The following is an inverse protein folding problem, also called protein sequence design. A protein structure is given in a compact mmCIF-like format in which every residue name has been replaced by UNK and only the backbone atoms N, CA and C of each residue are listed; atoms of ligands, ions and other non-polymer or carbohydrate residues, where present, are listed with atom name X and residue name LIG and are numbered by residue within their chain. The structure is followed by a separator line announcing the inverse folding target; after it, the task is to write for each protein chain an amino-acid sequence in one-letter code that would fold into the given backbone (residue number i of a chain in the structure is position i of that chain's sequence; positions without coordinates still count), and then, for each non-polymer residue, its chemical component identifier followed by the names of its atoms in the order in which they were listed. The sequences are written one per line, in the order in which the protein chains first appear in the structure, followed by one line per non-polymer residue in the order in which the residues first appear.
data_IF_032624302371
#
_entry.id   IF_032624302371
#
_cell.length_a   1.000
_cell.length_b   1.000
_cell.length_c   1.000
_cell.angle_alpha   90.00
_cell.angle_beta   90.00
_cell.angle_gamma   90.00
#
_symmetry.space_group_name_H-M   'P 1'
#
loop_
_entity.id
_entity.type
_entity.pdbx_description
1 polymer ?
#
# COMPACT_ATOMS: atom_id res chain seq x y z
N UNK A 1 -12.76 -4.79 7.11
CA UNK A 1 -13.99 -5.41 8.62
C UNK A 1 -13.39 -6.79 8.94
N UNK A 2 -13.35 -7.90 7.75
CA UNK A 2 -13.21 -9.10 8.45
C UNK A 2 -12.50 -9.44 8.84
N UNK A 3 -11.21 -8.84 8.74
CA UNK A 3 -9.95 -9.01 9.57
C UNK A 3 -10.31 -8.42 10.74
N UNK A 4 -11.14 -7.43 11.22
CA UNK A 4 -11.14 -6.93 12.64
C UNK A 4 -12.06 -7.95 13.11
N UNK A 5 -13.16 -8.48 12.56
CA UNK A 5 -14.46 -9.40 12.72
C UNK A 5 -13.44 -10.98 13.68
N UNK A 6 -12.31 -11.56 12.98
CA UNK A 6 -11.56 -12.46 12.94
C UNK A 6 -10.17 -11.89 14.09
N UNK A 7 -10.10 -10.68 14.60
CA UNK A 7 -9.44 -10.34 15.42
C UNK A 7 -7.86 -10.05 15.47
N UNK A 8 -7.80 -10.52 13.79
CA UNK A 8 -6.67 -10.44 13.45
C UNK A 8 -5.50 -8.85 13.87
N UNK A 9 -6.24 -7.94 14.24
CA UNK A 9 -5.55 -6.78 14.85
C UNK A 9 -5.17 -7.09 16.68
N UNK A 10 -4.66 -7.90 17.17
CA UNK A 10 -4.36 -8.34 18.38
C UNK A 10 -3.35 -7.40 18.80
N UNK A 11 -2.99 -7.82 20.27
CA UNK A 11 -2.26 -7.17 21.02
C UNK A 11 -0.80 -7.71 20.76
N UNK A 12 -0.14 -8.47 19.76
CA UNK A 12 0.91 -8.63 19.35
C UNK A 12 1.32 -7.70 18.72
N UNK A 13 0.88 -6.80 18.27
CA UNK A 13 1.34 -5.37 17.35
C UNK A 13 0.57 -3.57 17.93
N UNK A 14 1.28 -2.40 17.55
CA UNK A 14 0.29 -1.30 18.13
C UNK A 14 0.19 -1.16 16.60
N UNK A 15 -1.42 -0.88 16.26
CA UNK A 15 -1.65 -1.20 14.90
C UNK A 15 -2.54 0.65 14.74
N UNK A 16 -2.23 0.62 13.88
CA UNK A 16 -2.62 2.64 13.09
C UNK A 16 -3.18 2.03 11.70
N UNK A 17 -4.23 1.89 11.65
CA UNK A 17 -5.39 1.84 10.72
C UNK A 17 -6.04 2.92 10.48
N UNK A 18 -5.98 3.57 8.80
CA UNK A 18 -6.44 4.29 8.52
C UNK A 18 -7.51 3.79 6.93
N UNK A 19 -8.55 3.46 7.47
CA UNK A 19 -9.49 3.01 6.31
C UNK A 19 -9.72 3.27 5.28
N UNK A 20 -10.29 4.91 5.06
CA UNK A 20 -10.79 5.19 4.49
C UNK A 20 -10.05 6.85 4.73
N UNK A 21 -8.96 7.65 3.46
CA UNK A 21 -8.90 9.33 3.40
C UNK A 21 -9.64 9.44 2.67
N UNK A 22 -10.36 9.43 1.44
CA UNK A 22 -11.15 9.74 0.49
C UNK A 22 -12.38 9.24 1.01
N UNK A 23 -13.02 9.57 1.41
CA UNK A 23 -14.64 9.33 1.77
C UNK A 23 -15.39 10.13 0.24
N UNK A 24 -14.76 11.23 0.14
CA UNK A 24 -15.70 12.05 -1.03
C UNK A 24 -15.88 10.84 -3.04
N UNK A 25 -14.71 10.38 -3.15
CA UNK A 25 -14.15 9.88 -4.10
C UNK A 25 -15.01 8.12 -3.42
N UNK A 26 -14.69 7.76 -2.66
CA UNK A 26 -15.52 6.45 -2.00
C UNK A 26 -16.87 6.50 -2.21
N UNK A 27 -17.86 7.40 -1.86
CA UNK A 27 -19.35 7.84 -2.01
C UNK A 27 -19.56 8.03 -3.66
N UNK A 28 -18.67 8.71 -4.72
CA UNK A 28 -18.82 8.71 -5.93
C UNK A 28 -18.03 7.54 -6.68
N UNK A 29 -17.67 6.82 -6.60
CA UNK A 29 -16.81 5.78 -6.89
C UNK A 29 -15.94 6.52 -8.09
N UNK A 30 -14.92 7.43 -7.45
CA UNK A 30 -14.05 7.97 -8.13
C UNK A 30 -12.58 7.99 -7.17
N UNK A 31 -11.58 8.07 -8.20
CA UNK A 31 -10.22 8.09 -7.95
C UNK A 31 -9.90 9.40 -6.90
N UNK A 32 -10.45 10.43 -7.87
CA UNK A 32 -10.36 12.02 -7.20
C UNK A 32 -11.20 12.14 -5.80
N UNK A 33 -10.82 13.46 -5.36
CA UNK A 33 -11.47 13.78 -4.16
C UNK A 33 -12.80 14.67 -4.72
N UNK A 34 -13.75 15.45 -4.11
CA UNK A 34 -14.83 16.49 -4.53
C UNK A 34 -14.11 17.19 -5.34
N UNK A 35 -12.95 17.78 -5.33
CA UNK A 35 -12.44 18.47 -5.78
C UNK A 35 -11.65 18.31 -6.83
N UNK A 36 -11.85 17.27 -7.39
CA UNK A 36 -11.29 16.55 -8.44
C UNK A 36 -9.95 16.27 -8.54
N UNK A 37 -9.31 16.24 -7.20
CA UNK A 37 -7.44 15.95 -6.80
C UNK A 37 -6.98 14.37 -6.10
N UNK A 38 -6.03 14.11 -7.20
CA UNK A 38 -6.27 12.71 -6.69
C UNK A 38 -5.12 12.45 -5.53
N UNK A 39 -5.34 12.41 -4.30
CA UNK A 39 -4.99 12.49 -2.87
C UNK A 39 -3.44 11.95 -2.83
N UNK A 40 -3.48 11.04 -3.77
CA UNK A 40 -2.27 10.26 -3.83
C UNK A 40 -1.42 10.51 -4.43
N UNK A 41 -1.64 11.99 -4.92
CA UNK A 41 -0.36 12.39 -5.65
C UNK A 41 0.03 14.03 -4.84
N UNK A 42 -0.35 14.32 -3.69
CA UNK A 42 -0.84 15.58 -2.96
C UNK A 42 0.26 15.39 -1.43
N UNK A 43 0.73 14.29 -1.22
CA UNK A 43 1.55 14.22 0.00
C UNK A 43 3.15 14.96 -0.03
N UNK A 44 3.52 15.80 -0.66
CA UNK A 44 4.39 16.38 -1.16
C UNK A 44 3.99 18.08 -0.88
N UNK A 45 2.92 18.62 -1.36
CA UNK A 45 2.25 19.99 -1.81
C UNK A 45 1.38 20.08 -0.38
N UNK A 46 0.71 19.01 0.07
CA UNK A 46 -0.39 19.01 1.30
C UNK A 46 -1.68 20.50 0.47
N UNK A 47 -2.20 20.15 -0.36
CA UNK A 47 -3.16 21.23 -0.85
C UNK A 47 -4.27 20.94 -0.36
N UNK A 48 -4.78 19.30 0.20
CA UNK A 48 -6.31 19.02 0.13
C UNK A 48 -6.41 19.14 2.21
N UNK A 49 -7.78 18.90 2.43
CA UNK A 49 -7.68 19.28 3.52
C UNK A 49 -7.76 17.56 4.09
N UNK A 50 -7.95 16.59 3.42
CA UNK A 50 -7.75 14.86 3.38
C UNK A 50 -6.31 14.68 3.75
N UNK A 51 -5.53 14.93 2.87
CA UNK A 51 -3.96 15.31 3.13
C UNK A 51 -3.43 15.61 4.22
N UNK A 52 -3.86 16.78 4.49
CA UNK A 52 -2.91 17.65 5.07
C UNK A 52 -3.58 17.29 6.33
N UNK A 53 -4.79 16.94 7.12
CA UNK A 53 -5.29 16.41 7.93
C UNK A 53 -4.69 15.36 8.67
N UNK A 54 -4.79 14.04 7.49
CA UNK A 54 -3.78 12.73 7.36
C UNK A 54 -2.28 12.93 7.96
N UNK A 55 -1.49 13.94 7.42
CA UNK A 55 -0.39 13.56 7.70
C UNK A 55 0.18 14.64 8.94
N UNK A 56 -1.07 15.51 9.49
CA UNK A 56 -0.76 15.71 10.89
C UNK A 56 -1.09 15.00 11.77
N UNK A 57 -2.22 14.19 11.41
CA UNK A 57 -2.42 12.81 12.68
C UNK A 57 -1.19 12.31 12.56
N UNK A 58 -0.61 11.69 11.20
CA UNK A 58 0.98 11.11 11.32
C UNK A 58 2.22 11.60 12.45
N UNK A 59 2.16 12.87 12.07
CA UNK A 59 3.33 13.77 12.93
C UNK A 59 2.88 13.74 14.37
N UNK A 60 2.08 13.10 14.66
CA UNK A 60 1.77 12.93 15.97
C UNK A 60 2.11 11.13 16.66
N UNK A 61 2.25 10.39 15.69
CA UNK A 61 2.38 9.35 15.75
C UNK A 61 3.90 8.88 15.75
N UNK A 62 4.10 7.75 16.97
CA UNK A 62 5.74 7.10 16.72
C UNK A 62 5.83 6.81 15.09
N UNK A 63 7.38 6.31 15.01
CA UNK A 63 7.91 5.67 13.53
C UNK A 63 7.25 4.51 13.67
N UNK A 64 6.78 4.17 12.44
CA UNK A 64 6.09 2.67 12.33
C UNK A 64 7.45 1.83 12.29
N UNK A 65 7.22 0.71 12.53
CA UNK A 65 8.51 -0.71 12.22
C UNK A 65 7.74 -1.33 11.11
N UNK A 66 6.65 -1.12 10.02
CA UNK A 66 5.78 -1.72 8.69
C UNK A 66 4.89 -0.62 8.74
N UNK A 67 4.93 -0.55 7.18
CA UNK A 67 3.91 0.33 6.80
C UNK A 67 3.22 -0.73 5.43
N UNK A 68 1.77 -0.67 5.48
CA UNK A 68 1.52 -1.33 4.13
C UNK A 68 0.42 -0.64 3.43
N UNK A 69 0.33 0.40 2.35
CA UNK A 69 -0.62 0.73 1.73
C UNK A 69 -1.61 -0.08 1.01
N UNK A 70 -2.88 -0.60 1.04
CA UNK A 70 -3.69 -1.50 0.09
C UNK A 70 -4.43 -0.41 -0.76
N UNK A 71 -3.62 -0.77 -2.61
CA UNK A 71 -4.39 -0.45 -3.11
C UNK A 71 -5.45 -1.19 -4.39
N UNK A 72 -5.67 -0.88 -5.41
CA UNK A 72 -6.01 -1.72 -6.69
C UNK A 72 -5.17 -1.13 -8.08
N UNK A 73 -5.39 -1.70 -8.65
CA UNK A 73 -4.57 -1.09 -10.45
C UNK A 73 -5.75 -1.79 -11.28
N UNK A 74 -5.77 -0.76 -11.98
CA UNK A 74 -7.62 -1.20 -13.24
C UNK A 74 -6.87 -1.45 -14.26
N UNK A 75 -5.58 -1.31 -14.34
CA UNK A 75 -4.60 -1.83 -15.52
C UNK A 75 -3.95 -3.21 -15.62
N UNK A 76 -3.94 -3.74 -14.07
CA UNK A 76 -3.22 -4.86 -14.19
C UNK A 76 -3.88 -6.17 -13.72
N UNK A 77 -2.86 -7.36 -14.70
CA UNK A 77 -3.99 -8.40 -14.47
C UNK A 77 -3.74 -9.20 -13.26
N UNK A 78 -2.90 -8.83 -12.53
CA UNK A 78 -2.43 -9.59 -11.48
C UNK A 78 -2.07 -9.18 -10.36
N UNK A 79 -1.54 -10.22 -9.34
CA UNK A 79 -1.57 -8.75 -8.13
C UNK A 79 0.01 -8.82 -8.48
N UNK A 80 0.72 -6.93 -7.65
CA UNK A 80 1.96 -6.93 -7.57
C UNK A 80 2.02 -6.28 -5.87
N UNK A 81 3.21 -6.00 -5.99
CA UNK A 81 3.34 -4.89 -4.97
C UNK A 81 4.84 -3.95 -4.80
N UNK A 82 4.58 -2.74 -4.26
CA UNK A 82 6.06 -2.06 -4.60
C UNK A 82 6.42 -2.79 -2.93
N UNK A 83 8.19 -2.22 -3.33
CA UNK A 83 8.70 -2.30 -1.89
C UNK A 83 9.75 -0.82 -1.80
N UNK A 84 9.39 -0.60 -0.85
CA UNK A 84 10.48 0.52 -0.23
C UNK A 84 11.05 0.13 1.17
N UNK A 85 12.07 -0.67 0.95
CA UNK A 85 13.02 -0.74 1.77
C UNK A 85 14.43 0.22 2.17
N UNK A 86 13.98 1.17 2.85
CA UNK A 86 15.12 2.64 2.88
C UNK A 86 15.94 2.08 4.64
N UNK A 87 15.11 1.29 5.52
CA UNK A 87 15.76 0.41 6.54
C UNK A 87 17.06 -0.84 6.45
N UNK A 88 16.83 -1.43 5.10
CA UNK A 88 17.97 -2.43 4.69
C UNK A 88 17.73 -3.58 5.47
N UNK A 89 15.96 -3.71 6.01
CA UNK A 89 15.55 -4.95 6.46
C UNK A 89 15.44 -5.85 5.66
N UNK A 90 15.34 -6.91 5.76
CA UNK A 90 15.15 -8.40 5.65
C UNK A 90 13.44 -8.39 4.55
N UNK A 91 13.46 -8.34 3.28
CA UNK A 91 12.55 -8.22 2.28
C UNK A 91 11.34 -9.34 2.62
N UNK A 92 9.85 -9.02 2.63
CA UNK A 92 8.71 -9.79 3.34
C UNK A 92 7.95 -9.67 1.97
N UNK A 93 9.00 -9.09 0.62
CA UNK A 93 7.90 -9.85 -0.32
C UNK A 93 7.71 -11.08 -0.87
N UNK A 94 8.81 -11.79 -0.95
CA UNK A 94 8.76 -13.55 -0.86
C UNK A 94 7.34 -13.66 -0.41
N UNK A 95 7.37 -13.61 1.18
CA UNK A 95 6.22 -14.45 1.82
C UNK A 95 5.02 -13.51 1.30
N UNK A 96 4.45 -12.23 0.80
CA UNK A 96 3.63 -11.26 0.38
C UNK A 96 3.41 -11.85 -0.48
N UNK A 97 4.00 -12.03 -1.67
CA UNK A 97 3.79 -12.69 -3.11
C UNK A 97 3.32 -14.34 -2.89
N UNK A 98 3.72 -15.24 -2.00
CA UNK A 98 3.90 -16.36 -2.24
C UNK A 98 2.22 -16.40 -1.61
N UNK A 99 1.68 -15.68 -0.61
CA UNK A 99 0.40 -15.70 -0.12
C UNK A 99 -0.30 -15.39 -1.49
N UNK A 100 -0.36 -14.49 -1.88
CA UNK A 100 -1.49 -13.36 -3.24
C UNK A 100 -1.20 -14.61 -4.22
N UNK A 101 -0.25 -15.01 -4.64
CA UNK A 101 -0.24 -16.79 -5.23
C UNK A 101 -1.47 -17.72 -5.12
N UNK A 102 -1.40 -17.76 -3.75
CA UNK A 102 -2.62 -19.00 -2.98
C UNK A 102 -4.03 -18.23 -3.94
N UNK A 103 -3.85 -17.37 -4.10
CA UNK A 103 -5.78 -16.18 -4.39
C UNK A 103 -5.84 -15.86 -5.89
N UNK A 104 -4.92 -15.49 -6.47
CA UNK A 104 -4.95 -15.27 -7.77
C UNK A 104 -3.86 -15.09 -8.77
N UNK A 105 -3.42 -14.73 -10.15
CA UNK A 105 -2.53 -14.35 -10.55
C UNK A 105 -1.42 -13.00 -10.26
N UNK A 106 -0.14 -13.82 -10.35
CA UNK A 106 0.67 -12.37 -9.98
C UNK A 106 0.72 -12.36 -10.91
N UNK A 107 1.02 -10.24 -11.32
CA UNK A 107 1.55 -9.94 -12.75
C UNK A 107 2.90 -10.04 -12.82
N UNK A 108 3.30 -10.96 -14.04
CA UNK A 108 4.20 -11.30 -14.27
C UNK A 108 5.49 -10.72 -14.99
N UNK A 109 4.65 -9.45 -15.94
CA UNK A 109 5.34 -8.57 -17.18
C UNK A 109 6.48 -8.11 -16.22
N UNK A 110 7.91 -7.74 -17.32
CA UNK A 110 8.95 -7.04 -17.01
C UNK A 110 8.95 -5.58 -17.03
N UNK A 111 7.80 -4.90 -17.25
CA UNK A 111 7.46 -4.12 -17.02
C UNK A 111 5.84 -3.42 -16.32
N UNK A 112 5.92 -3.50 -14.60
CA UNK A 112 4.49 -3.40 -14.42
C UNK A 112 4.11 -1.82 -13.87
N UNK A 113 3.35 -0.92 -14.26
CA UNK A 113 3.51 0.60 -13.62
C UNK A 113 4.17 1.35 -14.44
N UNK A 114 4.70 1.42 -15.69
CA UNK A 114 6.03 1.88 -16.18
C UNK A 114 6.90 1.45 -15.81
N UNK A 115 7.42 0.60 -14.54
CA UNK A 115 8.70 0.76 -14.03
C UNK A 115 8.92 -1.03 -14.24
N UNK A 116 10.41 -1.42 -14.37
CA UNK A 116 11.00 -2.47 -14.63
C UNK A 116 10.43 -3.40 -13.57
N UNK A 117 10.64 -4.21 -13.64
CA UNK A 117 10.01 -5.21 -12.22
C UNK A 117 11.07 -6.02 -12.08
N UNK A 118 11.65 -5.85 -10.65
CA UNK A 118 12.44 -6.82 -9.62
C UNK A 118 12.51 -8.21 -9.63
N UNK A 119 11.32 -8.59 -9.68
CA UNK A 119 10.63 -10.05 -10.07
C UNK A 119 9.59 -9.77 -10.53
N UNK A 120 9.05 -11.34 -10.34
CA UNK A 120 7.66 -11.36 -10.80
C UNK A 120 6.53 -10.61 -9.63
N UNK A 121 5.99 -9.47 -9.82
CA UNK A 121 4.52 -9.21 -9.03
C UNK A 121 5.59 -8.31 -8.08
N UNK A 122 7.06 -7.57 -8.34
CA UNK A 122 7.81 -7.21 -7.21
C UNK A 122 8.39 -5.84 -7.91
N UNK A 123 8.01 -4.46 -7.73
CA UNK A 123 8.78 -3.32 -8.26
C UNK A 123 9.35 -3.13 -6.86
N UNK A 124 10.47 -2.26 -7.07
CA UNK A 124 11.86 -1.78 -5.96
C UNK A 124 12.04 -0.41 -6.89
N UNK A 125 11.21 0.62 -6.49
CA UNK A 125 11.32 2.25 -7.14
C UNK A 125 13.10 3.08 -6.95
N UNK A 126 13.07 2.63 -8.13
CA UNK A 126 14.66 3.40 -7.90
C UNK A 126 14.70 4.97 -8.32
N UNK A 127 14.23 5.71 -7.32
CA UNK A 127 13.89 7.19 -7.68
C UNK A 127 14.96 8.39 -6.88
N UNK A 128 15.29 9.55 -6.65
CA UNK A 128 15.14 10.35 -5.56
C UNK A 128 13.62 10.57 -5.84
N UNK A 129 13.27 11.00 -4.29
CA UNK A 129 11.91 11.61 -4.14
C UNK A 129 12.42 12.53 -4.02
N UNK A 130 12.96 13.42 -3.79
CA UNK A 130 13.69 14.79 -4.54
C UNK A 130 12.95 15.26 -5.79
N UNK A 131 13.34 14.77 -6.59
CA UNK A 131 13.28 14.73 -7.84
C UNK A 131 12.13 14.38 -8.29
N UNK A 132 10.69 14.37 -7.68
CA UNK A 132 9.45 13.50 -8.04
C UNK A 132 8.76 15.10 -7.67
N UNK A 133 8.00 15.54 -8.46
CA UNK A 133 7.02 16.69 -8.72
C UNK A 133 5.71 16.54 -7.67
N UNK A 134 5.40 15.24 -7.56
CA UNK A 134 4.30 14.76 -6.75
C UNK A 134 4.80 13.37 -5.82
N UNK A 135 4.06 13.17 -4.36
CA UNK A 135 4.66 12.30 -4.05
C UNK A 135 3.05 11.55 -3.28
N UNK A 136 3.10 10.05 -3.71
CA UNK A 136 2.03 9.10 -3.14
C UNK A 136 2.64 9.22 -1.58
N UNK A 137 1.13 9.13 -1.05
CA UNK A 137 0.89 8.32 0.80
C UNK A 137 2.48 7.38 0.70
N UNK A 138 2.53 6.08 0.40
CA UNK A 138 3.65 5.34 0.03
C UNK A 138 4.83 6.20 0.20
N UNK A 139 5.34 7.38 -0.22
CA UNK A 139 6.80 7.75 -0.27
C UNK A 139 6.93 8.72 0.94
N UNK A 140 5.76 9.74 1.35
CA UNK A 140 5.62 10.30 2.31
C UNK A 140 5.98 9.72 3.58
N UNK A 141 5.21 8.24 3.78
CA UNK A 141 5.19 6.84 4.78
C UNK A 141 7.01 6.41 5.16
N UNK A 142 7.33 6.16 3.88
CA UNK A 142 8.68 5.66 4.00
C UNK A 142 9.87 6.54 4.15
N UNK A 143 9.79 8.00 3.61
CA UNK A 143 10.84 8.92 4.22
C UNK A 143 10.55 9.60 5.47
N UNK A 144 9.47 9.63 6.21
CA UNK A 144 9.18 10.09 7.21
C UNK A 144 8.59 9.38 8.23
N UNK A 145 8.23 8.31 8.12
CA UNK A 145 7.74 7.41 9.20
C UNK A 145 8.30 5.87 9.59
N UNK A 146 8.63 5.36 8.56
CA UNK A 146 8.77 3.62 8.59
C UNK A 146 9.88 3.56 6.85
N UNK A 147 10.99 2.53 7.70
CA UNK A 147 11.76 2.58 6.64
C UNK A 147 11.51 1.27 5.80
N UNK A 148 10.44 0.68 6.34
CA UNK A 148 9.81 -0.98 5.79
C UNK A 148 8.72 -0.33 5.23
N UNK A 149 8.24 -0.43 3.80
CA UNK A 149 6.95 -0.01 3.09
C UNK A 149 6.80 -0.58 2.36
N UNK A 150 5.33 -1.08 2.05
CA UNK A 150 4.73 -1.94 0.60
C UNK A 150 3.91 -1.48 0.84
N UNK A 151 3.45 -0.99 -0.80
CA UNK A 151 1.84 -0.63 -1.60
C UNK A 151 1.40 -1.99 -2.17
N UNK A 152 0.61 -2.38 -2.01
CA UNK A 152 -0.21 -3.88 -2.55
C UNK A 152 -1.29 -3.52 -3.22
N UNK A 153 -1.13 -3.75 -4.83
CA UNK A 153 -2.10 -3.78 -5.45
C UNK A 153 -2.77 -4.75 -6.34
N UNK A 154 -4.03 -4.96 -6.19
CA UNK A 154 -4.50 -5.91 -6.55
C UNK A 154 -5.52 -5.84 -7.73
N UNK A 155 -5.37 -6.49 -9.48
CA UNK A 155 -6.02 -6.06 -10.00
C UNK A 155 -7.64 -6.06 -9.69
N UNK A 156 -8.06 -4.62 -9.95
CA UNK A 156 -9.90 -4.36 -10.36
C UNK A 156 -10.36 -5.07 -11.00
N UNK A 157 -9.61 -5.58 -12.34
CA UNK A 157 -10.50 -6.52 -13.31
C UNK A 157 -11.30 -8.47 -12.21
N UNK A 158 -10.80 -8.22 -11.20
CA UNK A 158 -11.00 -9.83 -10.37
C UNK A 158 -12.17 -9.27 -9.33
N UNK A 159 -13.17 -10.45 -9.12
CA UNK A 159 -14.23 -10.11 -8.49
C UNK A 159 -13.45 -9.58 -6.95
N UNK A 160 -14.49 -8.65 -6.27
CA UNK A 160 -14.54 -8.09 -4.80
C UNK A 160 -13.81 -9.07 -4.40
N UNK A 161 -14.61 -10.30 -4.00
CA UNK A 161 -14.40 -11.32 -3.08
C UNK A 161 -13.13 -11.77 -3.01
N UNK A 162 -12.72 -11.90 -4.15
CA UNK A 162 -11.12 -12.40 -4.73
C UNK A 162 -9.59 -11.21 -3.71
N UNK A 163 -10.42 -9.97 -4.56
CA UNK A 163 -9.50 -9.00 -4.17
C UNK A 163 -9.07 -8.64 -2.61
N UNK A 164 -10.56 -8.99 -1.87
CA UNK A 164 -10.91 -8.62 -0.37
C UNK A 164 -9.81 -10.14 0.49
N UNK A 165 -9.85 -11.40 -0.19
CA UNK A 165 -9.19 -12.74 0.22
C UNK A 165 -7.49 -12.43 -0.45
N UNK A 166 -7.24 -12.12 -1.57
CA UNK A 166 -5.78 -11.77 -1.70
C UNK A 166 -5.42 -11.02 -0.86
N UNK A 167 -5.86 -9.34 -0.69
CA UNK A 167 -5.26 -8.74 0.41
C UNK A 167 -5.24 -9.07 1.93
N UNK A 168 -6.48 -9.91 2.21
CA UNK A 168 -6.06 -10.39 4.01
C UNK A 168 -5.44 -11.43 3.83
N UNK A 169 -4.64 -12.45 3.04
CA UNK A 169 -3.98 -13.39 2.67
C UNK A 169 -2.46 -12.46 3.20
N UNK A 170 -2.61 -11.71 2.20
CA UNK A 170 -1.12 -10.97 2.40
C UNK A 170 -0.85 -10.18 3.68
N UNK A 171 -1.82 -9.37 3.87
CA UNK A 171 -1.47 -8.91 5.61
C UNK A 171 -1.36 -9.64 6.63
N UNK A 172 -1.97 -10.89 6.71
CA UNK A 172 -1.75 -12.06 7.45
C UNK A 172 -0.01 -12.25 7.32
N UNK A 173 0.20 -12.96 5.96
CA UNK A 173 1.35 -13.33 5.33
C UNK A 173 2.59 -11.85 5.86
N UNK A 174 2.11 -10.64 5.39
CA UNK A 174 3.04 -9.83 6.04
C UNK A 174 3.60 -9.74 7.74
N UNK A 175 2.54 -9.71 8.78
CA UNK A 175 2.72 -9.96 10.27
C UNK A 175 3.14 -11.53 10.22
N UNK A 176 3.28 -12.23 10.09
CA UNK A 176 3.94 -13.56 10.01
C UNK A 176 5.12 -13.53 10.10
N UNK A 177 5.44 -12.94 8.26
CA UNK A 177 6.83 -12.99 7.99
C UNK A 177 7.75 -11.84 9.13
N UNK A 178 6.83 -10.73 9.36
CA UNK A 178 7.70 -9.80 10.47
C UNK A 178 7.89 -9.50 11.48
N UNK A 179 6.86 -10.91 12.68
CA UNK A 179 7.71 -11.41 13.31
C UNK A 179 8.26 -12.32 13.65
N UNK A 180 8.68 -12.81 13.11
CA UNK A 180 9.92 -13.54 12.83
C UNK A 180 11.33 -12.98 13.34
#
# INVERSE_FOLDING_TARGET
LQLMEEGFFDDRCTWFICPLLNPTGFLKNTRENFAGIDLNRDYKSLHTAEVLAHVMWLRLQPRFDLVICAHEDWEARGFYLYELNLGGRASLAPALLAAARLHGPIEDAAVIDGRPSAAPGLIRPVSDPVLRDTWPEALYLAYKHCGLNYTLETSSAQPLAQRITTQGAVLRAALAAFLQ
#
